data_IF_660440452938
#
_entry.id   IF_660440452938
#
_cell.length_a   1.000
_cell.length_b   1.000
_cell.length_c   1.000
_cell.angle_alpha   90.00
_cell.angle_beta   90.00
_cell.angle_gamma   90.00
#
_symmetry.space_group_name_H-M   'P 1'
#
loop_
_entity.id
_entity.type
_entity.pdbx_description
1 polymer ?
#
# COMPACT_ATOMS: atom_id res chain seq x y z
N UNK A 1 36.00 7.43 -0.20
CA UNK A 1 35.23 6.60 -1.14
C UNK A 1 33.55 6.63 -1.82
N UNK A 2 32.82 6.88 -1.98
CA UNK A 2 32.05 7.10 -2.26
C UNK A 2 31.42 5.65 -2.95
N UNK A 3 30.85 5.08 -2.70
CA UNK A 3 30.44 3.20 -3.42
C UNK A 3 28.73 4.44 -3.84
N UNK A 4 28.76 4.63 -5.38
CA UNK A 4 27.95 4.84 -5.90
C UNK A 4 27.53 3.95 -6.72
N UNK A 5 26.45 3.14 -5.57
CA UNK A 5 25.48 2.54 -5.54
C UNK A 5 24.23 3.21 -6.72
N UNK A 6 24.23 2.29 -7.93
CA UNK A 6 23.33 2.38 -8.91
C UNK A 6 21.83 2.36 -8.19
N UNK A 7 21.20 2.62 -7.31
CA UNK A 7 19.97 2.44 -6.94
C UNK A 7 18.65 2.74 -7.77
N UNK A 8 18.49 1.25 -9.14
CA UNK A 8 17.65 1.07 -9.95
C UNK A 8 16.22 2.14 -8.71
N UNK A 9 15.24 2.42 -9.69
CA UNK A 9 14.07 3.45 -9.39
C UNK A 9 13.28 2.27 -9.10
N UNK A 10 13.33 1.91 -7.83
CA UNK A 10 11.87 1.06 -7.53
C UNK A 10 10.62 1.18 -8.40
N UNK A 11 10.07 0.54 -8.63
CA UNK A 11 8.80 0.21 -9.71
C UNK A 11 7.69 0.79 -8.73
N UNK A 12 6.83 1.57 -8.81
CA UNK A 12 5.76 2.05 -8.12
C UNK A 12 4.73 2.05 -9.35
N UNK A 13 3.79 1.31 -8.97
CA UNK A 13 1.96 1.34 -9.76
C UNK A 13 1.91 2.63 -8.82
N UNK A 14 1.53 3.55 -9.33
CA UNK A 14 1.21 4.67 -8.56
C UNK A 14 -0.57 4.59 -8.80
N UNK A 15 -0.75 4.16 -9.51
CA UNK A 15 -2.18 4.25 -9.85
C UNK A 15 -3.44 3.39 -8.65
N UNK A 16 -2.87 2.27 -8.63
CA UNK A 16 -3.30 1.56 -7.97
C UNK A 16 -3.16 1.57 -6.65
N UNK A 17 -1.64 2.57 -5.83
CA UNK A 17 -1.61 3.08 -4.85
C UNK A 17 -2.25 4.12 -4.62
N UNK A 18 -2.98 5.47 -5.61
CA UNK A 18 -3.87 5.80 -5.16
C UNK A 18 -4.83 5.23 -4.76
N UNK A 19 -5.72 4.83 -5.67
CA UNK A 19 -6.60 3.71 -5.08
C UNK A 19 -6.80 3.26 -3.82
N UNK A 20 -5.61 2.62 -3.45
CA UNK A 20 -5.61 1.84 -2.12
C UNK A 20 -5.57 3.17 -0.72
N UNK A 21 -5.41 4.28 -1.16
CA UNK A 21 -5.20 5.00 -0.02
C UNK A 21 -6.28 6.09 -0.21
N UNK A 22 -7.22 6.45 -0.97
CA UNK A 22 -8.32 6.66 -1.34
C UNK A 22 -9.42 5.74 -0.63
N UNK A 23 -9.24 4.54 -0.99
CA UNK A 23 -10.50 3.82 0.18
C UNK A 23 -10.16 4.03 1.55
N UNK A 24 -8.18 3.66 1.93
CA UNK A 24 -8.39 3.81 3.32
C UNK A 24 -8.68 4.91 3.68
N UNK A 25 -8.79 6.12 3.15
CA UNK A 25 -8.89 7.88 3.56
C UNK A 25 -10.40 7.60 4.16
N UNK A 26 -11.20 6.76 2.96
CA UNK A 26 -12.78 7.21 2.76
C UNK A 26 -13.16 6.60 4.53
N UNK A 27 -12.65 5.28 4.78
CA UNK A 27 -13.06 4.48 5.47
C UNK A 27 -12.67 5.54 6.82
N UNK A 28 -11.19 6.46 6.89
CA UNK A 28 -11.03 6.85 7.99
C UNK A 28 -12.10 7.74 8.57
N UNK A 29 -12.47 8.76 7.20
CA UNK A 29 -13.80 9.57 7.37
C UNK A 29 -15.14 8.85 7.50
N UNK A 30 -15.30 7.51 7.30
CA UNK A 30 -16.52 7.08 7.34
C UNK A 30 -17.15 6.37 9.32
N UNK A 31 -15.82 5.66 9.66
CA UNK A 31 -15.21 5.84 11.06
C UNK A 31 -14.96 6.92 11.69
N UNK A 32 -15.06 8.10 11.49
CA UNK A 32 -14.25 9.10 11.53
C UNK A 32 -12.95 8.99 13.03
N UNK A 33 -12.33 8.02 12.83
CA UNK A 33 -10.86 8.01 12.84
C UNK A 33 -10.05 8.64 12.30
N UNK A 34 -8.98 9.85 13.51
CA UNK A 34 -8.02 10.66 12.96
C UNK A 34 -6.62 9.79 12.95
N UNK A 35 -5.82 10.75 12.30
CA UNK A 35 -4.15 10.00 12.23
C UNK A 35 -3.74 9.52 12.99
N UNK A 36 -3.79 10.45 14.28
CA UNK A 36 -3.63 10.28 15.67
C UNK A 36 -3.87 9.38 16.15
N UNK A 37 -5.05 9.29 16.46
CA UNK A 37 -6.12 7.63 16.69
C UNK A 37 -5.28 6.51 15.95
N UNK A 38 -4.83 6.71 14.57
CA UNK A 38 -4.24 5.12 13.89
C UNK A 38 -2.66 5.05 14.83
N UNK A 39 -1.77 6.48 14.78
CA UNK A 39 -0.69 6.53 15.39
C UNK A 39 -0.84 6.05 16.73
N UNK A 40 -1.74 6.48 17.80
CA UNK A 40 -1.82 5.45 19.20
C UNK A 40 -2.20 4.53 19.02
N UNK A 41 -2.80 3.94 18.10
CA UNK A 41 -2.99 2.82 18.04
C UNK A 41 -1.98 1.46 17.31
N UNK A 42 -1.07 1.94 16.91
CA UNK A 42 0.14 0.65 15.96
C UNK A 42 1.07 1.25 16.63
N UNK A 43 1.51 2.41 17.29
CA UNK A 43 2.68 3.20 17.72
C UNK A 43 3.66 3.40 16.43
N UNK A 44 3.08 3.98 15.58
CA UNK A 44 3.73 4.46 14.39
C UNK A 44 4.13 5.88 15.26
N UNK A 45 5.29 6.50 13.79
CA UNK A 45 4.85 7.47 13.92
C UNK A 45 4.03 8.46 13.08
N UNK A 46 3.68 10.15 13.48
CA UNK A 46 2.90 10.21 12.89
C UNK A 46 3.21 10.65 11.25
N UNK A 47 4.34 11.27 10.80
CA UNK A 47 4.86 10.93 9.60
C UNK A 47 5.00 9.63 8.67
N UNK A 48 4.79 8.35 9.38
CA UNK A 48 5.02 6.67 8.54
C UNK A 48 3.41 6.81 8.69
N UNK A 49 2.53 7.22 9.61
CA UNK A 49 0.97 7.12 9.80
C UNK A 49 0.41 8.07 8.17
N UNK A 50 0.98 9.02 8.05
CA UNK A 50 0.98 10.41 7.16
C UNK A 50 0.74 9.37 5.61
N UNK A 51 2.25 9.16 5.85
CA UNK A 51 2.90 8.21 4.29
C UNK A 51 2.24 6.98 3.81
N UNK A 52 1.74 6.35 4.73
CA UNK A 52 1.41 4.86 4.60
C UNK A 52 -0.50 5.42 4.03
N UNK A 53 -0.97 6.48 4.81
CA UNK A 53 -3.03 6.59 4.94
C UNK A 53 -2.84 7.50 3.51
N UNK A 54 -1.94 8.59 3.39
CA UNK A 54 -2.23 9.63 2.58
C UNK A 54 -0.82 9.94 1.63
N UNK A 55 0.01 9.51 1.88
CA UNK A 55 1.74 9.56 0.96
C UNK A 55 1.29 9.38 -0.49
N UNK A 56 2.63 10.14 -0.93
CA UNK A 56 2.86 9.09 -2.42
C UNK A 56 3.97 7.91 -2.81
N UNK A 57 4.60 7.61 -1.67
CA UNK A 57 5.84 6.38 -1.74
C UNK A 57 5.18 5.49 -1.59
N UNK A 58 5.90 4.48 -2.37
CA UNK A 58 5.78 3.08 -1.73
C UNK A 58 4.98 2.22 -0.20
N UNK A 59 3.96 2.01 -0.15
CA UNK A 59 3.51 1.53 1.43
C UNK A 59 4.28 0.13 1.25
N UNK A 60 4.55 -0.34 2.64
CA UNK A 60 4.97 -2.07 2.71
C UNK A 60 3.20 -2.53 3.42
N UNK A 61 3.68 -3.47 2.84
CA UNK A 61 2.12 -4.50 2.99
C UNK A 61 2.38 -4.78 4.46
N UNK A 62 3.28 -4.57 5.30
CA UNK A 62 2.90 -4.93 6.71
C UNK A 62 2.72 -3.45 7.44
N UNK A 63 2.82 -2.60 6.74
CA UNK A 63 2.18 -1.03 7.73
C UNK A 63 1.00 -1.00 6.39
N UNK A 64 0.19 -1.36 5.65
CA UNK A 64 -1.08 -1.24 5.20
C UNK A 64 -1.75 -1.99 6.39
N UNK A 65 -0.90 -3.58 6.89
CA UNK A 65 -2.20 -4.36 7.21
C UNK A 65 -2.29 -3.83 9.10
N UNK A 66 -1.40 -3.25 9.66
CA UNK A 66 -0.98 -2.71 10.72
C UNK A 66 -2.41 -1.52 10.89
N UNK A 67 -2.51 -1.14 9.42
CA UNK A 67 -3.46 0.52 9.82
C UNK A 67 -4.64 -0.72 9.37
N UNK A 68 -5.01 -1.48 8.78
CA UNK A 68 -5.98 -2.19 8.76
C UNK A 68 -6.42 -2.49 9.91
N UNK A 69 -5.70 -3.08 10.83
CA UNK A 69 -5.69 -3.81 12.27
C UNK A 69 -6.34 -2.27 12.99
N UNK A 70 -5.65 -1.07 13.12
CA UNK A 70 -5.71 -0.04 13.97
C UNK A 70 -7.39 0.63 13.38
N UNK A 71 -8.16 0.78 12.16
CA UNK A 71 -8.75 0.84 11.32
C UNK A 71 -10.05 -0.23 12.16
N UNK A 72 -10.34 -1.67 12.40
CA UNK A 72 -10.46 -2.47 12.52
C UNK A 72 -11.59 -3.22 11.47
N UNK A 73 -10.18 -3.15 10.41
CA UNK A 73 -11.23 -3.93 9.02
C UNK A 73 -10.51 -4.54 8.42
N UNK A 74 -11.21 -5.29 7.48
CA UNK A 74 -10.39 -6.91 7.14
C UNK A 74 -9.65 -6.33 5.87
N UNK A 75 -8.11 -6.52 5.14
CA UNK A 75 -7.46 -6.33 3.86
C UNK A 75 -8.38 -6.23 2.87
N UNK A 76 -9.62 -6.89 2.72
CA UNK A 76 -10.56 -7.35 1.38
C UNK A 76 -11.23 -5.79 1.47
N UNK A 77 -11.92 -4.97 2.50
CA UNK A 77 -12.07 -3.93 2.25
C UNK A 77 -11.71 -2.75 1.49
N UNK A 78 -10.16 -2.62 1.57
CA UNK A 78 -9.15 -1.92 1.27
C UNK A 78 -9.20 -2.24 -0.48
N UNK A 79 -8.64 -3.61 -0.74
CA UNK A 79 -8.33 -3.83 -1.90
C UNK A 79 -9.57 -4.64 -3.11
N UNK A 80 -10.80 -4.06 -2.63
CA UNK A 80 -11.80 -4.20 -3.27
C UNK A 80 -12.16 -3.47 -4.53
N UNK A 81 -11.11 -3.68 -5.37
CA UNK A 81 -10.94 -3.07 -6.88
C UNK A 81 -10.46 -3.72 -7.93
N UNK A 82 -10.47 -3.12 -9.15
CA UNK A 82 -10.04 -4.06 -10.27
C UNK A 82 -9.17 -3.50 -11.13
N UNK A 83 -8.30 -4.25 -11.55
CA UNK A 83 -6.50 -3.91 -12.18
C UNK A 83 -7.10 -4.96 -13.81
N UNK A 84 -6.37 -4.42 -14.83
CA UNK A 84 -5.74 -4.67 -15.53
C UNK A 84 -5.20 -5.57 -16.03
N UNK A 85 -5.24 -6.97 -15.87
CA UNK A 85 -4.12 -8.33 -16.55
C UNK A 85 -4.04 -8.32 -17.45
N UNK A 86 -2.71 -8.12 -18.09
CA UNK A 86 -2.07 -8.06 -19.63
C UNK A 86 -2.26 -9.32 -19.92
N UNK A 87 -2.27 -9.76 -21.24
CA UNK A 87 -2.00 -11.56 -21.40
C UNK A 87 -0.74 -11.67 -21.92
N UNK A 88 0.22 -12.39 -21.06
CA UNK A 88 1.44 -12.62 -21.55
C UNK A 88 1.90 -14.04 -22.39
N UNK A 89 2.54 -14.11 -22.77
CA UNK A 89 3.07 -15.54 -23.70
C UNK A 89 3.39 -16.73 -22.84
N UNK A 90 3.07 -17.84 -22.98
CA UNK A 90 3.24 -19.02 -22.09
C UNK A 90 4.21 -18.93 -21.55
N UNK A 91 4.97 -19.29 -20.31
CA UNK A 91 5.71 -19.78 -19.41
C UNK A 91 6.91 -20.29 -19.71
N UNK A 92 8.11 -20.34 -19.40
CA UNK A 92 9.29 -20.63 -19.55
C UNK A 92 9.31 -22.37 -19.84
N UNK A 93 8.29 -23.29 -18.41
CA UNK A 93 8.07 -24.24 -18.34
C UNK A 93 6.99 -24.80 -19.53
N UNK A 94 6.56 -23.88 -20.12
CA UNK A 94 5.44 -24.40 -21.40
C UNK A 94 5.82 -25.03 -22.62
N UNK A 95 7.75 -24.81 -22.89
CA UNK A 95 8.04 -24.92 -23.49
C UNK A 95 9.22 -26.00 -23.95
N UNK A 96 9.17 -27.18 -23.00
CA UNK A 96 9.85 -28.29 -22.91
C UNK A 96 8.50 -29.76 -23.36
N UNK A 97 8.42 -29.07 -24.54
CA UNK A 97 7.72 -30.65 -25.29
C UNK A 97 8.49 -30.65 -26.33
#
# INVERSE_FOLDING_TARGET
MRSFCFMGEQFIDKKSLETIREILWNICNEKKIALEDIQDRTGFSYSQVYRIVRGKNNMSVSGLIAVCKALEIQPTEVFNFKIQIPKHRPTRKNFNL
#
